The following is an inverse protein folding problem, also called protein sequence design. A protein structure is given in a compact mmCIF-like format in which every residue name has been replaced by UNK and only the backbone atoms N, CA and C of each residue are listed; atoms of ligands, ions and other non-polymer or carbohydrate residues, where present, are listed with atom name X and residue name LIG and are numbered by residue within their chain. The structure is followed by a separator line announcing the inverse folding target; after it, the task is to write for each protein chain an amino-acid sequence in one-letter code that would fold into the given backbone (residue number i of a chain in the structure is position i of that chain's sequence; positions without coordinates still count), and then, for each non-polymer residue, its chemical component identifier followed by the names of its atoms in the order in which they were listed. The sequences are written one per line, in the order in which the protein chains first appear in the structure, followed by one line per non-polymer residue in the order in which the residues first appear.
data_IF_401553748425
#
_entry.id   IF_401553748425
#
_cell.length_a   1.000
_cell.length_b   1.000
_cell.length_c   1.000
_cell.angle_alpha   90.00
_cell.angle_beta   90.00
_cell.angle_gamma   90.00
#
_symmetry.space_group_name_H-M   'P 1'
#
loop_
_entity.id
_entity.type
_entity.pdbx_description
1 polymer ?
#
# COMPACT_ATOMS: atom_id res chain seq x y z
N UNK A 1 15.74 -25.43 0.89
CA UNK A 1 15.83 -24.36 -0.43
C UNK A 1 17.33 -24.42 -0.90
N UNK A 2 17.60 -24.13 -2.53
CA UNK A 2 18.69 -24.36 -3.00
C UNK A 2 19.15 -23.01 -2.75
N UNK A 3 21.01 -22.86 -2.86
CA UNK A 3 21.41 -21.22 -2.60
C UNK A 3 20.89 -20.33 -3.82
N UNK A 4 20.74 -21.09 -5.50
CA UNK A 4 20.43 -20.69 -6.52
C UNK A 4 19.25 -19.85 -6.71
N UNK A 5 18.21 -19.88 -5.97
CA UNK A 5 17.25 -19.03 -6.03
C UNK A 5 17.01 -17.53 -5.40
N UNK A 6 17.74 -17.18 -4.73
CA UNK A 6 18.12 -15.92 -4.28
C UNK A 6 18.74 -15.15 -5.03
N UNK A 7 17.76 -14.40 -5.86
CA UNK A 7 18.31 -12.82 -6.77
C UNK A 7 18.09 -12.10 -5.58
N UNK A 8 19.49 -12.38 -5.08
CA UNK A 8 19.89 -10.99 -4.14
C UNK A 8 19.15 -9.60 -4.32
N UNK A 9 18.41 -9.06 -3.43
CA UNK A 9 18.24 -8.06 -3.95
C UNK A 9 19.43 -6.99 -3.54
N UNK A 10 19.78 -6.10 -4.54
CA UNK A 10 21.56 -5.86 -4.76
C UNK A 10 21.48 -4.89 -3.58
N UNK A 11 22.12 -5.29 -2.31
CA UNK A 11 22.30 -3.87 -1.59
C UNK A 11 22.66 -2.91 -1.75
N UNK A 12 21.76 -1.55 -1.96
CA UNK A 12 22.61 -0.55 -2.37
C UNK A 12 23.51 0.01 -1.67
N UNK A 13 24.56 0.95 -1.50
CA UNK A 13 25.31 1.33 -0.17
C UNK A 13 24.66 1.71 0.82
N UNK A 14 23.83 2.91 0.34
CA UNK A 14 23.02 3.45 1.34
C UNK A 14 21.62 3.95 0.85
N UNK A 15 20.71 3.94 1.61
CA UNK A 15 19.87 4.65 1.13
C UNK A 15 18.98 5.22 2.65
N UNK A 16 18.18 6.65 2.22
CA UNK A 16 17.54 7.07 3.45
C UNK A 16 16.14 6.33 3.79
N UNK A 17 15.81 5.96 5.00
CA UNK A 17 14.27 5.75 5.16
C UNK A 17 13.02 6.27 4.96
N UNK A 18 13.42 7.49 4.13
CA UNK A 18 12.37 8.45 3.27
C UNK A 18 12.05 7.41 1.98
N UNK A 19 13.63 7.29 1.35
CA UNK A 19 14.36 6.70 -0.20
C UNK A 19 13.71 5.63 0.14
N UNK A 20 13.43 4.37 0.87
CA UNK A 20 13.21 3.13 1.52
C UNK A 20 11.39 3.36 1.28
N UNK A 21 10.76 4.17 2.27
CA UNK A 21 9.51 4.27 2.00
C UNK A 21 8.92 4.81 0.86
N UNK A 22 9.23 5.85 -0.40
CA UNK A 22 8.74 6.55 -1.32
C UNK A 22 9.11 5.05 -2.52
N UNK A 23 10.14 4.64 -2.31
CA UNK A 23 10.63 3.81 -3.84
C UNK A 23 9.75 2.31 -3.40
N UNK A 24 9.74 1.48 -1.91
CA UNK A 24 9.20 0.04 -1.75
C UNK A 24 8.28 -0.53 -0.95
N UNK A 25 8.12 0.66 0.15
CA UNK A 25 6.84 1.18 1.06
C UNK A 25 5.47 1.23 0.37
N UNK A 26 5.56 2.22 0.03
CA UNK A 26 4.00 3.00 -0.13
C UNK A 26 3.68 2.58 -1.62
N UNK A 27 4.42 1.87 -2.78
CA UNK A 27 4.11 1.09 -3.95
C UNK A 27 3.39 -0.15 -3.16
N UNK A 28 4.13 -1.07 -2.04
CA UNK A 28 3.51 -2.02 -1.49
C UNK A 28 2.45 -1.72 -0.63
N UNK A 29 2.04 -0.72 -0.08
CA UNK A 29 1.01 0.01 0.90
C UNK A 29 -0.44 -0.17 -1.04
N UNK A 30 -0.17 0.59 -1.62
CA UNK A 30 -0.81 1.00 -2.81
C UNK A 30 -1.28 -0.43 -3.43
N UNK A 31 -0.68 -1.68 -3.10
CA UNK A 31 -0.94 -2.54 -3.77
C UNK A 31 -1.86 -3.37 -2.75
N UNK A 32 -1.62 -3.20 -1.69
CA UNK A 32 -2.63 -4.08 -0.95
C UNK A 32 -3.63 -3.00 -0.38
N UNK A 33 -3.71 -1.65 -0.64
CA UNK A 33 -4.92 -1.46 -0.40
C UNK A 33 -5.98 -1.61 -1.71
N UNK A 34 -5.21 -1.27 -2.85
CA UNK A 34 -6.38 -1.98 -3.86
C UNK A 34 -6.64 -3.36 -4.40
N UNK A 35 -5.68 -4.41 -3.80
CA UNK A 35 -6.15 -5.87 -3.29
C UNK A 35 -7.86 -5.68 -2.82
N UNK A 36 -7.61 -5.10 -1.33
CA UNK A 36 -8.71 -5.07 -0.16
C UNK A 36 -9.67 -4.34 -0.92
N UNK A 37 -9.73 -3.19 -1.47
CA UNK A 37 -11.08 -2.14 -2.30
C UNK A 37 -11.59 -3.45 -3.18
N UNK A 38 -10.71 -3.84 -4.21
CA UNK A 38 -10.87 -4.70 -4.97
C UNK A 38 -12.20 -6.00 -4.47
N UNK A 39 -12.03 -6.18 -3.45
CA UNK A 39 -13.03 -7.11 -2.81
C UNK A 39 -13.98 -6.87 -1.87
N UNK A 40 -14.15 -5.62 -1.77
CA UNK A 40 -15.10 -4.97 -0.85
C UNK A 40 -16.39 -4.63 -1.99
N UNK A 41 -17.61 -4.42 -1.32
CA UNK A 41 -19.16 -3.94 -2.26
C UNK A 41 -19.17 -2.85 -1.49
N UNK A 42 -20.35 -2.07 -2.07
CA UNK A 42 -20.71 -1.05 -1.60
C UNK A 42 -22.46 -0.88 -2.10
N UNK A 43 -23.18 -0.39 -1.34
CA UNK A 43 -24.54 -0.34 -1.69
C UNK A 43 -25.25 0.98 -2.25
N UNK A 44 -25.44 0.48 -3.52
CA UNK A 44 -25.84 2.08 -4.16
C UNK A 44 -26.98 1.74 -4.73
N UNK A 45 -27.97 2.99 -4.97
CA UNK A 45 -29.55 2.82 -5.59
C UNK A 45 -29.08 2.79 -6.89
N UNK A 46 -30.27 1.08 -7.38
CA UNK A 46 -29.90 1.39 -8.98
C UNK A 46 -31.33 1.92 -9.45
N UNK A 47 -31.58 1.97 -10.49
CA UNK A 47 -31.88 2.80 -11.98
C UNK A 47 -33.51 2.45 -11.42
N UNK A 48 -34.37 1.01 -11.37
CA UNK A 48 -35.20 0.77 -10.12
C UNK A 48 -35.98 1.18 -8.51
N UNK A 49 -34.80 1.58 -8.50
CA UNK A 49 -34.85 2.63 -7.05
C UNK A 49 -34.38 1.87 -5.73
N UNK A 50 -33.83 0.25 -6.41
CA UNK A 50 -33.75 -0.55 -5.00
C UNK A 50 -32.44 -0.29 -4.57
N UNK A 51 -31.81 -0.75 -3.12
CA UNK A 51 -30.84 -0.86 -3.03
C UNK A 51 -30.06 -2.52 -3.76
N UNK A 52 -28.57 -2.30 -4.13
CA UNK A 52 -28.13 -3.29 -4.52
C UNK A 52 -26.49 -3.24 -3.78
N UNK A 53 -26.13 -4.27 -3.74
CA UNK A 53 -24.11 -4.48 -3.87
C UNK A 53 -23.67 -3.91 -5.12
N UNK A 54 -22.69 -3.42 -5.41
CA UNK A 54 -22.34 -3.16 -6.25
C UNK A 54 -20.75 -3.06 -6.18
N UNK A 55 -19.70 -3.98 -6.31
CA UNK A 55 -18.26 -4.08 -6.56
C UNK A 55 -17.76 -2.75 -6.36
N UNK A 56 -16.72 -2.56 -6.23
CA UNK A 56 -15.62 -1.24 -6.34
C UNK A 56 -14.80 -1.26 -7.26
N UNK A 57 -15.07 -0.55 -8.44
CA UNK A 57 -14.46 -0.65 -9.80
C UNK A 57 -12.90 -0.30 -9.94
N UNK A 58 -12.14 -0.62 -11.06
CA UNK A 58 -10.87 -0.28 -10.85
C UNK A 58 -10.60 1.34 -11.32
N UNK A 59 -11.68 1.78 -11.22
CA UNK A 59 -11.79 3.01 -11.82
C UNK A 59 -11.86 3.89 -10.92
N UNK A 60 -13.01 3.78 -9.93
CA UNK A 60 -13.02 4.20 -8.63
C UNK A 60 -11.69 3.96 -7.99
N UNK A 61 -10.94 2.47 -7.41
CA UNK A 61 -9.75 2.38 -7.01
C UNK A 61 -8.61 3.58 -7.29
N UNK A 62 -8.66 3.76 -8.44
CA UNK A 62 -7.22 4.78 -9.44
C UNK A 62 -7.82 6.02 -9.04
N UNK A 63 -9.05 6.56 -9.00
CA UNK A 63 -9.13 7.69 -8.46
C UNK A 63 -8.46 8.67 -7.18
N UNK A 64 -9.82 6.96 -6.49
CA UNK A 64 -9.31 6.95 -4.58
C UNK A 64 -7.66 7.03 -4.57
N UNK A 65 -6.73 6.01 -5.71
CA UNK A 65 -5.08 6.06 -4.79
C UNK A 65 -4.54 7.20 -5.64
N UNK A 66 -5.28 7.94 -6.24
CA UNK A 66 -4.22 8.75 -7.19
C UNK A 66 -3.25 8.55 -7.79
N UNK A 67 -4.16 7.17 -8.64
CA UNK A 67 -3.23 6.36 -9.69
C UNK A 67 -3.98 6.20 -10.68
N UNK A 68 -3.50 5.83 -12.35
CA UNK A 68 -3.67 5.28 -13.21
C UNK A 68 -4.59 3.97 -13.06
N UNK A 69 -5.64 3.62 -13.59
CA UNK A 69 -6.32 2.39 -13.86
C UNK A 69 -4.83 1.38 -14.38
N UNK A 70 -4.19 1.57 -15.39
CA UNK A 70 -3.07 0.59 -15.50
C UNK A 70 -2.47 -0.07 -14.60
N UNK A 71 -2.16 1.17 -13.58
CA UNK A 71 -1.27 0.52 -12.36
C UNK A 71 -2.18 0.29 -11.38
N UNK A 72 -3.74 0.06 -11.07
CA UNK A 72 -4.56 -0.81 -10.11
C UNK A 72 -4.11 -2.07 -11.04
N UNK A 73 -4.48 -2.18 -12.30
CA UNK A 73 -4.17 -3.46 -13.42
C UNK A 73 -3.21 -4.11 -12.65
N UNK A 74 -2.13 -3.56 -12.58
CA UNK A 74 -0.43 -3.98 -12.44
C UNK A 74 -0.41 -4.55 -11.00
N UNK A 75 -1.20 -3.77 -9.99
CA UNK A 75 -1.36 -4.29 -8.24
C UNK A 75 -2.25 -5.49 -8.33
N UNK A 76 -3.47 -5.43 -8.77
CA UNK A 76 -3.99 -7.03 -9.18
C UNK A 76 -3.60 -8.18 -10.07
N UNK A 77 -2.24 -8.24 -10.75
CA UNK A 77 -1.99 -9.48 -11.46
C UNK A 77 -0.91 -10.26 -10.27
N UNK A 78 -1.34 -11.79 -10.33
CA UNK A 78 -1.25 -12.46 -9.46
C UNK A 78 0.63 -12.23 -9.88
N UNK A 79 1.46 -12.38 -8.22
CA UNK A 79 2.14 -12.39 -8.03
C UNK A 79 3.66 -13.35 -9.07
N UNK A 80 4.33 -13.23 -10.17
CA UNK A 80 4.82 -13.86 -10.74
C UNK A 80 6.37 -13.45 -10.82
N UNK A 81 7.06 -13.79 -9.16
CA UNK A 81 8.17 -13.15 -9.38
C UNK A 81 8.25 -11.23 -8.94
N UNK A 82 9.35 -10.65 -9.18
CA UNK A 82 9.16 -9.40 -8.83
C UNK A 82 9.53 -8.23 -10.10
N UNK A 83 8.43 -7.78 -10.11
CA UNK A 83 7.72 -6.90 -11.59
C UNK A 83 7.93 -5.73 -10.94
N UNK A 84 7.91 -5.00 -9.64
CA UNK A 84 7.95 -3.65 -9.34
C UNK A 84 8.93 -3.70 -7.65
N UNK A 85 9.16 -2.56 -7.45
CA UNK A 85 9.90 -2.32 -6.75
C UNK A 85 9.11 -2.65 -5.24
N UNK A 86 7.53 -2.49 -5.21
CA UNK A 86 6.35 -2.72 -4.08
C UNK A 86 6.65 -4.10 -4.37
N UNK A 87 7.05 -5.27 -5.30
CA UNK A 87 6.77 -6.80 -5.08
C UNK A 87 8.04 -6.85 -4.15
N UNK A 88 8.86 -6.61 -4.04
CA UNK A 88 10.23 -6.68 -2.82
C UNK A 88 9.97 -6.63 -1.77
N UNK A 89 8.96 -5.64 -1.24
CA UNK A 89 8.34 -5.92 -0.39
C UNK A 89 6.54 -6.42 -0.27
N UNK A 90 7.07 -7.45 1.03
CA UNK A 90 5.72 -7.95 1.81
C UNK A 90 5.62 -7.43 3.07
N UNK A 91 4.13 -6.92 3.29
CA UNK A 91 3.63 -5.96 4.30
C UNK A 91 3.40 -7.01 4.86
N UNK A 92 3.97 -7.39 6.48
CA UNK A 92 3.40 -7.95 7.46
C UNK A 92 2.40 -8.40 7.50
N UNK A 93 1.46 -9.56 8.23
CA UNK A 93 0.02 -9.80 8.35
C UNK A 93 -0.34 -8.86 9.43
N UNK A 94 0.38 -8.59 10.49
CA UNK A 94 -0.54 -7.67 11.43
C UNK A 94 -0.71 -6.35 11.07
N UNK A 95 -0.08 -5.69 10.02
CA UNK A 95 -0.62 -4.72 9.35
C UNK A 95 -2.00 -4.41 8.32
N UNK A 96 -2.27 -5.44 7.95
CA UNK A 96 -3.30 -5.57 7.15
C UNK A 96 -4.67 -5.31 7.45
N UNK A 97 -5.28 -5.82 8.82
CA UNK A 97 -6.03 -4.94 9.25
C UNK A 97 -6.47 -3.25 9.69
N UNK A 98 -4.86 -3.12 9.37
CA UNK A 98 -5.07 -1.56 9.25
C UNK A 98 -4.60 -0.72 7.76
N UNK A 99 -4.44 -1.78 7.09
CA UNK A 99 -4.44 -1.45 5.58
C UNK A 99 -6.46 -1.49 5.60
N UNK A 100 -6.73 -2.66 5.67
CA UNK A 100 -8.09 -2.77 5.70
C UNK A 100 -9.36 -1.76 5.70
N UNK A 101 -9.20 -1.11 6.81
CA UNK A 101 -9.94 -0.38 8.01
C UNK A 101 -9.27 0.95 6.90
N UNK A 102 -8.16 1.10 6.78
CA UNK A 102 -7.70 2.43 5.80
C UNK A 102 -8.57 2.17 4.32
N UNK A 103 -8.58 1.22 3.56
CA UNK A 103 -9.39 1.08 2.92
C UNK A 103 -11.18 1.19 2.96
N UNK A 104 -11.68 0.82 3.99
CA UNK A 104 -13.34 1.50 4.08
C UNK A 104 -13.45 2.72 4.84
N UNK A 105 -12.49 3.36 5.58
CA UNK A 105 -12.20 4.84 5.59
C UNK A 105 -12.15 5.47 3.93
N UNK A 106 -11.92 5.30 2.85
CA UNK A 106 -11.32 5.81 1.42
C UNK A 106 -12.59 5.61 0.57
N UNK A 107 -13.34 4.04 0.98
CA UNK A 107 -14.27 3.77 0.10
C UNK A 107 -15.65 4.87 0.79
N UNK A 108 -15.59 4.99 1.90
CA UNK A 108 -16.86 5.53 2.79
C UNK A 108 -16.94 7.09 2.33
N UNK A 109 -15.45 7.95 2.05
CA UNK A 109 -15.47 9.28 1.65
C UNK A 109 -15.42 9.13 0.25
N UNK A 110 -15.39 8.12 -0.47
CA UNK A 110 -15.60 8.26 -2.35
C UNK A 110 -17.16 8.15 -2.70
N UNK A 111 -18.22 7.22 -1.37
CA UNK A 111 -19.41 6.96 -1.97
C UNK A 111 -19.92 8.36 -1.10
N UNK A 112 -19.64 9.32 -0.27
CA UNK A 112 -20.00 10.49 0.11
C UNK A 112 -20.20 12.01 -1.30
N UNK A 113 -19.28 11.35 -2.17
CA UNK A 113 -18.98 12.04 -3.28
C UNK A 113 -17.99 13.41 -2.71
N UNK A 114 -17.12 13.09 -1.83
CA UNK A 114 -16.27 14.32 -1.38
C UNK A 114 -15.47 15.01 -2.60
N UNK A 115 -15.22 16.17 -2.97
CA UNK A 115 -14.49 16.51 -3.83
C UNK A 115 -12.90 15.51 -3.90
N UNK A 116 -12.21 16.04 -4.83
CA UNK A 116 -10.87 15.64 -5.14
C UNK A 116 -9.87 15.72 -4.37
N UNK A 117 -10.09 17.15 -3.87
CA UNK A 117 -9.02 17.42 -2.49
C UNK A 117 -9.08 16.76 -1.24
N UNK A 118 -10.47 16.97 -0.91
CA UNK A 118 -10.82 16.45 0.25
C UNK A 118 -10.42 14.63 0.22
N UNK A 119 -10.84 13.98 -0.94
CA UNK A 119 -10.96 12.70 -1.02
C UNK A 119 -8.80 12.37 -0.93
N UNK A 120 -8.10 13.01 -1.55
CA UNK A 120 -6.54 12.54 -1.32
C UNK A 120 -6.18 13.36 0.17
N UNK A 121 -6.55 14.55 0.78
CA UNK A 121 -6.40 14.56 2.27
C UNK A 121 -6.46 13.02 3.05
N UNK A 122 -7.42 12.74 2.81
CA UNK A 122 -7.94 11.15 3.23
C UNK A 122 -7.12 10.33 3.22
N UNK A 123 -6.39 10.00 1.63
CA UNK A 123 -5.77 9.01 1.14
C UNK A 123 -4.19 9.53 1.90
N UNK A 124 -3.92 10.52 1.56
CA UNK A 124 -2.63 10.74 2.25
C UNK A 124 -2.55 10.93 4.21
N UNK A 125 -3.52 10.90 4.79
CA UNK A 125 -3.65 10.64 6.21
C UNK A 125 -4.07 9.34 6.28
N UNK A 126 -4.47 8.60 5.53
CA UNK A 126 -4.32 7.40 6.24
C UNK A 126 -3.25 6.69 5.57
N UNK A 127 -2.26 6.48 4.36
CA UNK A 127 -1.29 5.77 4.08
C UNK A 127 -0.38 6.74 5.25
N UNK A 128 -0.11 7.87 5.37
CA UNK A 128 0.72 8.38 6.59
C UNK A 128 0.44 7.30 8.25
N UNK A 129 -0.69 7.17 8.68
CA UNK A 129 -1.23 6.38 9.44
C UNK A 129 -0.61 5.03 9.35
N UNK A 130 -0.59 4.84 8.43
CA UNK A 130 -0.11 2.82 8.14
C UNK A 130 1.42 3.25 8.18
N UNK A 131 2.00 4.23 7.41
CA UNK A 131 3.42 4.15 7.29
C UNK A 131 4.27 4.56 9.06
N UNK A 132 3.48 5.46 9.91
CA UNK A 132 3.62 5.75 10.95
C UNK A 132 3.58 4.26 11.67
N UNK A 133 2.54 3.48 12.03
CA UNK A 133 2.26 2.07 12.50
C UNK A 133 3.61 1.15 12.11
N UNK A 134 3.41 1.26 11.14
CA UNK A 134 5.00 0.77 10.77
C UNK A 134 6.29 0.48 11.24
N UNK A 135 6.68 2.46 11.23
CA UNK A 135 7.50 2.98 11.59
C UNK A 135 7.55 2.73 13.32
N UNK A 136 6.76 2.57 13.68
CA UNK A 136 6.70 2.47 15.51
C UNK A 136 6.82 1.32 15.95
N UNK A 137 6.53 0.29 14.74
CA UNK A 137 6.84 -1.12 15.55
C UNK A 137 7.66 -1.67 14.91
N UNK A 138 8.78 -0.99 14.30
CA UNK A 138 10.06 -1.41 13.56
C UNK A 138 10.28 -2.42 12.09
N UNK A 139 9.44 -2.73 11.74
CA UNK A 139 8.99 -3.38 10.12
C UNK A 139 9.92 -2.17 9.41
N UNK A 140 9.64 -1.21 9.25
CA UNK A 140 10.77 0.41 8.45
C UNK A 140 12.17 -0.04 8.82
N UNK A 141 12.50 -0.06 9.75
CA UNK A 141 13.82 -0.81 9.99
C UNK A 141 14.17 -1.78 9.48
N UNK A 142 13.68 -2.85 9.34
CA UNK A 142 13.43 -4.69 8.98
C UNK A 142 13.89 -4.26 7.32
N UNK A 143 12.31 -3.56 6.89
CA UNK A 143 13.03 -3.45 5.73
C UNK A 143 13.86 -2.05 4.90
N UNK A 144 14.26 -1.42 5.69
CA UNK A 144 15.72 -0.60 5.60
C UNK A 144 16.77 -1.49 5.47
N UNK A 145 17.09 -2.41 6.32
CA UNK A 145 18.26 -3.02 6.40
C UNK A 145 18.29 -4.67 5.29
N UNK A 146 17.01 -4.69 4.68
CA UNK A 146 16.79 -5.49 3.14
C UNK A 146 17.67 -4.93 2.20
N UNK A 147 17.80 -3.63 1.82
CA UNK A 147 18.15 -2.64 1.08
C UNK A 147 19.18 -1.60 0.81
N UNK A 148 19.94 -1.61 2.54
CA UNK A 148 20.86 -0.72 2.64
C UNK A 148 21.97 -1.46 3.17
N UNK A 149 23.17 -1.50 2.68
CA UNK A 149 24.32 -2.18 3.23
C UNK A 149 24.62 -2.19 4.78
N UNK A 150 24.89 -0.65 5.13
CA UNK A 150 26.03 -0.41 5.99
C UNK A 150 24.49 0.28 7.21
N UNK A 151 22.95 -0.50 7.40
CA UNK A 151 22.56 -0.06 8.65
C UNK A 151 22.93 -1.08 9.51
N UNK A 152 23.70 -0.94 10.43
CA UNK A 152 23.81 -1.44 12.00
C UNK A 152 22.38 -1.79 12.54
N UNK A 153 22.64 -3.32 13.16
CA UNK A 153 21.52 -3.77 13.43
C UNK A 153 21.02 -3.24 14.92
N UNK A 154 22.41 -2.53 15.46
CA UNK A 154 21.74 -1.45 16.73
C UNK A 154 21.08 -0.03 16.52
N UNK A 155 20.91 0.75 15.31
CA UNK A 155 20.64 1.40 14.44
C UNK A 155 19.43 2.09 15.03
N UNK A 156 20.17 3.24 16.33
CA UNK A 156 18.74 4.15 16.10
C UNK A 156 18.52 5.48 16.55
N UNK A 157 18.91 5.97 14.57
CA UNK A 157 18.83 7.34 14.03
C UNK A 157 17.38 8.14 14.34
N UNK A 158 16.39 6.78 13.86
CA UNK A 158 14.95 7.50 13.51
C UNK A 158 14.37 7.44 14.99
N UNK A 159 14.60 6.96 16.37
CA UNK A 159 14.48 7.10 17.43
C UNK A 159 14.46 8.64 18.04
N UNK A 160 13.22 9.52 17.72
CA UNK A 160 13.09 10.87 18.14
C UNK A 160 11.71 10.95 18.48
#
# INVERSE_FOLDING_TARGET
MSIAERKQIKRRTWMMPQEVEVWYVLPAIRRELAKMMKTKTVVRIGEDGKKKDHKVTQKEIAHMLGVTEPAITQYLLKKKGVRSRGDQVNIPQKFIPEIDKSADIMINAYEKHLNDDDMFEIMTREINRIIKIMRDDGAMCDIHRKFSAHVKDDCSACKR
#
